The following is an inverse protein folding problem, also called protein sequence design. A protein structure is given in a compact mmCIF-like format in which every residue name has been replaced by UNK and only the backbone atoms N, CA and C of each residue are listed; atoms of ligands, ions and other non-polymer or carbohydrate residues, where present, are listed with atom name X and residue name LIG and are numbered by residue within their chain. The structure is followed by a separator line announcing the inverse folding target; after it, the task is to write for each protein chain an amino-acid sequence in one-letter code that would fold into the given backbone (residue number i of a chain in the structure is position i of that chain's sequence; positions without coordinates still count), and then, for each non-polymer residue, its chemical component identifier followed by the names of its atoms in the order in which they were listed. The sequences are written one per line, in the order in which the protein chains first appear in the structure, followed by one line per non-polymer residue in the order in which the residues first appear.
data_IF_567691657743
#
_entry.id   IF_567691657743
#
_cell.length_a   1.000
_cell.length_b   1.000
_cell.length_c   1.000
_cell.angle_alpha   90.00
_cell.angle_beta   90.00
_cell.angle_gamma   90.00
#
_symmetry.space_group_name_H-M   'P 1'
#
loop_
_entity.id
_entity.type
_entity.pdbx_description
1 polymer ?
#
# COMPACT_ATOMS: atom_id res chain seq x y z
N UNK A 1 3.68 19.08 53.45
CA UNK A 1 3.04 19.52 52.66
C UNK A 1 4.46 19.87 51.28
N UNK A 2 4.72 18.31 50.96
CA UNK A 2 5.95 17.91 50.25
C UNK A 2 6.11 18.23 48.64
N UNK A 3 6.72 18.74 47.99
CA UNK A 3 6.42 19.21 46.64
C UNK A 3 6.45 18.04 45.50
N UNK A 4 5.60 18.05 44.43
CA UNK A 4 5.70 17.23 43.84
C UNK A 4 6.93 17.36 42.72
N UNK A 5 7.29 16.32 42.41
CA UNK A 5 8.76 16.42 41.37
C UNK A 5 8.13 16.27 39.54
N UNK A 6 8.73 17.51 39.05
CA UNK A 6 8.39 17.79 37.46
C UNK A 6 9.01 16.73 36.89
N UNK A 7 8.68 15.73 36.05
CA UNK A 7 9.41 15.11 35.05
C UNK A 7 9.63 15.75 33.43
N UNK A 8 10.79 16.00 33.80
CA UNK A 8 11.46 16.86 32.06
C UNK A 8 11.42 16.02 31.19
N UNK A 9 10.22 15.93 29.98
CA UNK A 9 10.46 15.10 28.64
C UNK A 9 11.66 15.48 27.95
N UNK A 10 12.67 14.61 27.53
CA UNK A 10 13.50 14.85 26.79
C UNK A 10 12.93 14.45 25.29
N UNK A 11 12.34 15.98 24.38
CA UNK A 11 11.98 16.16 22.92
C UNK A 11 13.35 15.39 22.29
N UNK A 12 13.51 14.63 21.58
CA UNK A 12 14.98 14.25 20.97
C UNK A 12 13.78 14.45 19.56
N UNK A 13 14.05 15.54 18.54
CA UNK A 13 13.68 15.75 16.83
C UNK A 13 14.72 14.80 16.21
N UNK A 14 13.83 14.01 16.03
CA UNK A 14 14.00 12.72 15.13
C UNK A 14 13.53 13.78 13.48
N UNK A 15 14.57 14.30 12.60
CA UNK A 15 14.08 14.30 11.35
C UNK A 15 12.33 13.40 10.77
N UNK A 16 11.50 13.48 10.99
CA UNK A 16 10.22 13.11 10.69
C UNK A 16 10.21 13.04 9.52
N UNK A 17 10.63 11.99 8.37
CA UNK A 17 10.07 11.63 7.45
C UNK A 17 8.63 11.35 7.60
N UNK A 18 7.56 12.40 7.16
CA UNK A 18 6.00 12.23 7.61
C UNK A 18 5.33 11.96 7.07
N UNK A 19 5.44 10.12 7.65
CA UNK A 19 4.70 9.34 6.92
C UNK A 19 3.50 9.23 7.22
N UNK A 20 2.37 9.69 6.68
CA UNK A 20 1.00 8.91 6.97
C UNK A 20 0.34 7.41 7.51
N UNK A 21 -0.42 7.60 8.82
CA UNK A 21 -0.85 6.45 8.83
C UNK A 21 -1.68 5.79 8.03
N UNK A 22 -1.90 4.01 8.29
CA UNK A 22 -2.66 3.72 6.90
C UNK A 22 -3.99 4.00 7.05
N UNK A 23 -4.87 3.84 6.12
CA UNK A 23 -6.01 4.35 5.74
C UNK A 23 -6.54 2.70 5.51
N UNK A 24 -7.95 2.24 5.95
CA UNK A 24 -8.84 1.29 6.07
C UNK A 24 -8.89 1.20 4.23
N UNK A 25 -8.67 -0.20 3.90
CA UNK A 25 -8.91 -0.77 2.49
C UNK A 25 -10.23 -0.20 2.09
N UNK A 26 -11.34 0.07 3.18
CA UNK A 26 -12.88 0.36 2.62
C UNK A 26 -12.73 2.01 2.45
N UNK A 27 -12.25 2.65 2.76
CA UNK A 27 -11.81 4.03 2.37
C UNK A 27 -12.35 4.46 1.09
N UNK A 28 -12.60 5.51 0.84
CA UNK A 28 -13.24 5.81 -0.40
C UNK A 28 -12.16 7.15 -1.18
N UNK A 29 -12.32 6.89 -2.10
CA UNK A 29 -11.46 7.87 -3.41
C UNK A 29 -11.08 9.18 -2.83
N UNK A 30 -12.39 9.87 -1.85
CA UNK A 30 -12.06 11.40 -1.68
C UNK A 30 -11.26 11.24 -0.11
N UNK A 31 -11.56 10.50 0.37
CA UNK A 31 -10.81 10.24 1.99
C UNK A 31 -9.22 9.98 1.64
N UNK A 32 -8.49 9.05 0.29
CA UNK A 32 -7.22 9.08 0.28
C UNK A 32 -7.06 10.26 -0.62
N UNK A 33 -7.82 11.27 -1.12
CA UNK A 33 -7.14 11.84 -2.33
C UNK A 33 -6.60 13.16 -0.97
N UNK A 34 -7.84 13.58 -0.24
CA UNK A 34 -7.66 14.43 0.87
C UNK A 34 -6.66 14.42 1.86
N UNK A 35 -6.14 13.12 2.19
CA UNK A 35 -5.27 12.35 3.26
C UNK A 35 -3.99 12.74 2.61
N UNK A 36 -3.62 11.92 1.13
CA UNK A 36 -2.65 12.47 0.12
C UNK A 36 -1.95 14.20 0.02
N UNK A 37 -3.76 14.83 -0.36
CA UNK A 37 -2.95 16.13 -0.69
C UNK A 37 -2.79 15.67 -2.40
N UNK A 38 -3.84 14.90 -2.91
CA UNK A 38 -3.73 14.93 -4.32
C UNK A 38 -4.93 15.51 -4.97
N UNK A 39 -4.20 15.77 -6.65
CA UNK A 39 -5.47 15.87 -7.52
C UNK A 39 -6.02 14.72 -8.36
N UNK A 40 -6.62 14.78 -9.22
CA UNK A 40 -6.96 13.34 -9.93
C UNK A 40 -6.09 12.77 -10.60
N UNK A 41 -5.22 14.21 -11.34
CA UNK A 41 -4.28 13.66 -12.28
C UNK A 41 -3.37 12.37 -11.66
N UNK A 42 -3.02 13.20 -10.80
CA UNK A 42 -2.13 11.92 -9.55
C UNK A 42 -2.96 10.84 -9.10
N UNK A 43 -4.17 10.85 -8.94
CA UNK A 43 -5.06 9.82 -8.33
C UNK A 43 -5.10 8.89 -9.47
N UNK A 44 -5.33 9.13 -11.03
CA UNK A 44 -5.04 8.73 -12.17
C UNK A 44 -4.21 7.84 -12.25
N UNK A 45 -2.51 8.43 -11.84
CA UNK A 45 -1.93 7.93 -12.02
C UNK A 45 -1.37 6.73 -11.12
N UNK A 46 -1.80 7.11 -9.99
CA UNK A 46 -0.97 6.30 -8.79
C UNK A 46 -2.01 4.57 -9.32
N UNK A 47 -3.83 4.73 -9.71
CA UNK A 47 -4.00 3.93 -10.36
C UNK A 47 -3.92 3.30 -10.95
N UNK A 48 -3.73 3.54 -12.18
CA UNK A 48 -2.59 2.79 -13.61
C UNK A 48 -1.57 2.45 -13.32
N UNK A 49 -0.99 2.76 -12.64
CA UNK A 49 0.43 1.87 -11.53
C UNK A 49 0.19 0.58 -11.31
N UNK A 50 -1.21 0.89 -10.52
CA UNK A 50 -1.64 0.05 -9.32
C UNK A 50 -2.58 -1.01 -10.36
N UNK A 51 -3.17 -0.71 -10.95
CA UNK A 51 -4.06 -1.95 -12.72
C UNK A 51 -2.68 -2.31 -13.41
N UNK A 52 -1.47 -1.66 -13.71
CA UNK A 52 -0.54 -2.70 -14.51
C UNK A 52 0.65 -3.58 -13.56
N UNK A 53 0.73 -3.22 -11.89
CA UNK A 53 0.74 -4.62 -11.24
C UNK A 53 -0.20 -5.47 -11.18
N UNK A 54 -1.99 -5.13 -11.03
CA UNK A 54 -2.78 -5.91 -10.92
C UNK A 54 -2.83 -7.09 -12.28
N UNK A 55 -2.16 -6.29 -13.53
CA UNK A 55 -2.51 -7.30 -14.28
C UNK A 55 -1.04 -8.08 -14.62
N UNK A 56 0.30 -7.63 -14.02
CA UNK A 56 1.41 -8.79 -13.42
C UNK A 56 0.92 -9.64 -12.61
N UNK A 57 0.17 -9.58 -11.51
CA UNK A 57 -0.02 -10.40 -11.00
C UNK A 57 -1.50 -11.26 -10.92
N UNK A 58 -2.29 -10.87 -11.56
CA UNK A 58 -3.63 -11.65 -11.88
C UNK A 58 -3.30 -12.52 -12.98
N UNK A 59 -2.45 -12.56 -13.55
CA UNK A 59 -1.77 -13.34 -14.38
C UNK A 59 -0.78 -14.66 -14.47
N UNK A 60 -0.53 -14.50 -13.28
CA UNK A 60 1.18 -15.45 -12.83
C UNK A 60 1.00 -16.44 -11.86
N UNK A 61 0.65 -17.30 -12.20
CA UNK A 61 -0.12 -18.34 -11.54
C UNK A 61 1.10 -18.86 -10.40
N UNK A 62 2.52 -18.51 -10.49
CA UNK A 62 3.38 -18.12 -9.13
C UNK A 62 3.42 -16.92 -8.15
N UNK A 63 1.51 -16.46 -8.60
CA UNK A 63 1.45 -15.26 -7.26
C UNK A 63 0.02 -16.19 -6.81
N UNK A 64 -0.16 -17.42 -7.03
CA UNK A 64 -1.29 -17.80 -6.40
C UNK A 64 -0.99 -18.44 -5.30
N UNK A 65 -1.60 -18.57 -4.39
CA UNK A 65 -1.66 -19.73 -2.63
C UNK A 65 -1.70 -21.02 -3.31
N UNK A 66 -0.98 -21.90 -2.57
CA UNK A 66 -0.67 -23.06 -2.56
C UNK A 66 -1.83 -23.63 -2.86
N UNK A 67 -3.25 -23.31 -2.44
CA UNK A 67 -4.58 -23.71 -2.29
C UNK A 67 -5.44 -23.63 -3.43
N UNK A 68 -5.29 -22.26 -3.75
CA UNK A 68 -5.20 -21.91 -5.30
C UNK A 68 -4.43 -22.55 -6.30
N UNK A 69 -3.72 -22.56 -6.42
CA UNK A 69 -2.50 -23.30 -7.64
C UNK A 69 -3.26 -24.65 -7.43
N UNK A 70 -3.72 -25.19 -6.57
CA UNK A 70 -3.57 -26.72 -6.73
C UNK A 70 -5.44 -26.94 -7.25
N UNK A 71 -5.94 -25.90 -7.45
CA UNK A 71 -7.52 -26.09 -7.61
C UNK A 71 -7.30 -25.85 -9.23
N UNK A 72 -7.96 -26.98 -10.12
CA UNK A 72 -8.67 -27.25 -11.17
C UNK A 72 -9.47 -26.11 -11.76
N UNK A 73 -10.22 -25.21 -10.67
CA UNK A 73 -11.13 -24.21 -10.88
C UNK A 73 -10.88 -22.95 -10.99
N UNK A 74 -9.59 -22.84 -10.45
CA UNK A 74 -9.00 -21.71 -10.49
C UNK A 74 -8.20 -21.46 -11.93
N UNK A 75 -8.92 -20.12 -12.84
CA UNK A 75 -8.55 -19.51 -14.10
C UNK A 75 -8.17 -18.27 -13.79
N UNK A 76 -7.42 -18.00 -14.60
CA UNK A 76 -7.11 -16.21 -14.95
C UNK A 76 -8.20 -15.57 -15.30
N UNK A 77 -8.13 -14.15 -15.15
CA UNK A 77 -7.55 -13.63 -14.09
C UNK A 77 -7.74 -13.74 -12.69
N UNK A 78 -6.70 -14.33 -12.10
CA UNK A 78 -7.03 -14.61 -10.76
C UNK A 78 -7.65 -13.89 -10.06
N UNK A 79 -8.29 -13.54 -9.03
CA UNK A 79 -8.75 -12.77 -7.70
C UNK A 79 -7.93 -12.70 -6.79
N UNK A 80 -8.14 -11.51 -6.76
CA UNK A 80 -7.23 -10.83 -4.93
C UNK A 80 -7.69 -11.92 -3.64
N UNK A 81 -8.24 -12.84 -2.97
CA UNK A 81 -8.26 -14.00 -2.22
C UNK A 81 -7.30 -15.07 -2.70
N UNK A 82 -7.36 -15.18 -4.13
CA UNK A 82 -6.29 -16.46 -4.87
C UNK A 82 -5.37 -16.36 -4.91
N UNK A 83 -4.86 -15.07 -5.03
CA UNK A 83 -3.06 -14.68 -5.06
C UNK A 83 -2.70 -14.49 -2.85
N UNK A 84 -1.41 -15.15 -2.84
CA UNK A 84 -0.58 -14.93 -1.55
C UNK A 84 -0.46 -13.43 -1.17
N UNK A 85 -0.78 -13.66 -0.42
CA UNK A 85 0.29 -12.05 0.46
C UNK A 85 1.80 -11.81 0.57
N UNK A 86 2.53 -12.70 0.19
CA UNK A 86 3.96 -12.61 -0.25
C UNK A 86 3.91 -12.08 -1.61
N UNK A 87 3.29 -12.76 -2.53
CA UNK A 87 2.83 -11.97 -3.74
C UNK A 87 2.41 -10.32 -3.94
N UNK A 88 1.27 -10.24 -3.36
CA UNK A 88 0.80 -8.86 -3.10
C UNK A 88 1.93 -7.83 -2.46
N UNK A 89 2.78 -8.30 -1.10
CA UNK A 89 3.78 -7.85 -0.49
C UNK A 89 4.93 -7.21 -2.08
N UNK A 90 4.99 -8.32 -2.29
CA UNK A 90 6.14 -8.09 -3.63
C UNK A 90 5.64 -7.23 -4.58
N UNK A 91 4.74 -7.03 -5.17
CA UNK A 91 4.26 -6.14 -6.16
C UNK A 91 3.82 -4.88 -5.25
N UNK A 92 3.24 -4.63 -4.19
CA UNK A 92 3.12 -3.15 -3.69
C UNK A 92 4.45 -2.55 -3.75
N UNK A 93 6.15 -3.40 -3.55
CA UNK A 93 7.17 -2.80 -2.91
C UNK A 93 7.55 -2.73 -4.56
N UNK A 94 6.98 -3.61 -5.74
CA UNK A 94 7.71 -3.67 -7.32
C UNK A 94 7.13 -2.06 -7.58
N UNK A 95 5.50 -1.50 -6.88
CA UNK A 95 5.08 -0.21 -7.52
C UNK A 95 5.72 0.49 -6.98
N UNK A 96 6.18 0.70 -5.71
CA UNK A 96 6.98 1.78 -5.12
C UNK A 96 7.96 2.37 -5.71
N UNK A 97 8.79 1.32 -5.76
CA UNK A 97 10.31 1.14 -6.78
C UNK A 97 10.31 1.69 -8.21
N UNK A 98 8.87 1.44 -9.34
CA UNK A 98 8.62 1.85 -10.38
C UNK A 98 7.84 2.95 -10.38
N UNK A 99 7.66 3.95 -9.07
CA UNK A 99 6.80 4.79 -9.24
C UNK A 99 7.19 6.43 -10.17
N UNK A 100 6.66 6.93 -11.22
CA UNK A 100 6.90 7.79 -11.79
C UNK A 100 7.09 8.81 -10.47
N UNK A 101 8.23 10.51 -11.12
CA UNK A 101 8.56 11.52 -10.18
C UNK A 101 7.20 12.20 -9.25
N UNK A 102 5.68 12.07 -10.01
CA UNK A 102 4.63 12.49 -9.78
C UNK A 102 3.82 11.97 -8.62
N UNK A 103 4.29 10.49 -8.76
CA UNK A 103 3.60 9.62 -7.90
C UNK A 103 4.33 8.99 -6.50
N UNK A 104 5.98 9.23 -6.62
CA UNK A 104 7.02 8.79 -5.89
C UNK A 104 6.61 9.35 -4.36
N UNK A 105 6.05 11.05 -3.98
CA UNK A 105 5.96 11.77 -3.59
C UNK A 105 4.82 10.72 -2.59
N UNK A 106 3.31 10.34 -3.01
CA UNK A 106 2.52 9.91 -2.36
C UNK A 106 3.02 8.60 -1.43
N UNK A 107 4.21 7.77 -2.43
CA UNK A 107 4.55 6.60 -1.66
C UNK A 107 5.44 6.70 -0.53
N UNK A 108 5.67 7.74 -0.88
CA UNK A 108 6.93 7.81 0.51
C UNK A 108 6.38 8.63 1.79
N UNK A 109 4.84 9.08 1.26
CA UNK A 109 4.00 9.50 2.84
C UNK A 109 3.31 8.02 3.08
N UNK A 110 3.34 7.35 2.30
CA UNK A 110 2.42 5.90 2.61
C UNK A 110 3.51 4.76 3.36
N UNK A 111 4.74 5.16 2.96
CA UNK A 111 5.93 3.71 3.50
C UNK A 111 5.78 4.08 5.24
N UNK A 112 5.73 2.60 5.62
CA UNK A 112 5.74 2.50 7.27
C UNK A 112 6.72 1.53 7.39
N UNK A 113 7.38 0.86 8.47
CA UNK A 113 8.17 -0.32 8.92
C UNK A 113 6.90 -0.92 9.90
N UNK A 114 7.23 -2.27 9.46
CA UNK A 114 7.12 -3.22 10.91
C UNK A 114 7.90 -3.98 10.85
N UNK A 115 8.02 -4.33 11.88
CA UNK A 115 9.04 -5.46 12.91
C UNK A 115 9.86 -6.32 11.85
N UNK A 116 8.82 -6.54 10.82
CA UNK A 116 10.39 -7.67 9.72
C UNK A 116 9.72 -7.15 8.31
N UNK A 117 9.14 -6.32 7.96
CA UNK A 117 9.14 -5.81 6.54
C UNK A 117 8.54 -4.17 6.46
N UNK A 118 9.38 -3.85 5.40
CA UNK A 118 8.77 -2.66 5.05
C UNK A 118 7.26 -2.25 4.25
N UNK A 119 6.32 -2.13 4.33
CA UNK A 119 5.56 -1.69 3.70
C UNK A 119 4.94 -0.24 2.67
N UNK A 120 4.07 -0.70 1.83
CA UNK A 120 3.49 0.68 1.98
C UNK A 120 1.81 0.59 1.44
N UNK A 121 1.24 1.51 2.41
CA UNK A 121 -0.49 1.39 2.76
C UNK A 121 -1.07 1.77 1.55
N UNK A 122 -0.51 3.02 0.62
CA UNK A 122 -1.16 3.56 -0.43
C UNK A 122 -1.05 2.79 -1.52
N UNK A 123 0.68 1.89 -1.92
CA UNK A 123 0.08 1.29 -2.87
C UNK A 123 -0.31 0.18 -2.53
N UNK A 124 -0.55 -0.52 -1.46
CA UNK A 124 -1.45 -1.61 -0.93
C UNK A 124 -2.87 -1.25 -1.36
N UNK A 125 -3.32 0.00 -0.96
CA UNK A 125 -4.73 0.21 -0.96
C UNK A 125 -5.48 0.52 -2.57
N UNK A 126 -4.47 0.65 -3.59
CA UNK A 126 -4.78 1.47 -4.63
C UNK A 126 -4.67 -0.11 -5.30
N UNK A 127 -3.47 -0.68 -5.10
CA UNK A 127 -3.18 -2.41 -5.78
C UNK A 127 -5.12 -2.85 -5.77
N UNK A 128 -5.59 -3.25 -4.13
CA UNK A 128 -6.49 -3.97 -3.50
C UNK A 128 -7.79 -3.20 -4.42
N UNK A 129 -7.95 -1.99 -4.52
CA UNK A 129 -8.84 -1.54 -5.16
C UNK A 129 -9.36 -1.75 -6.73
N UNK A 130 -8.36 -1.64 -7.64
CA UNK A 130 -7.65 -1.96 -8.71
C UNK A 130 -8.31 -3.83 -9.00
N UNK A 131 -8.12 -4.23 -7.66
CA UNK A 131 -8.78 -5.63 -8.08
C UNK A 131 -10.66 -6.00 -7.78
N UNK A 132 -10.96 -4.69 -7.14
CA UNK A 132 -12.19 -4.39 -6.91
C UNK A 132 -12.47 -3.85 -7.77
N UNK A 133 -12.72 -3.08 -8.90
CA UNK A 133 -13.13 -2.16 -9.39
C UNK A 133 -12.64 -2.60 -10.81
N UNK A 134 -12.94 -3.69 -11.38
CA UNK A 134 -12.86 -4.43 -12.40
C UNK A 134 -13.83 -4.07 -14.02
#
# INVERSE_FOLDING_TARGET
MFESPRETQFSKGKSSTMTLPPISQSADKSTICTRLGINDRVHKLLLKEAEAARDALSRNPYSLTEQSRTDPSVAEPYRWDEISETAKHSHVLMVVRSASDETRKCYELGRYQTQVNEENWVARWYLWHSFRYR
#
